data_IF_529017740697
#
_entry.id   IF_529017740697
#
_cell.length_a   1.000
_cell.length_b   1.000
_cell.length_c   1.000
_cell.angle_alpha   90.00
_cell.angle_beta   90.00
_cell.angle_gamma   90.00
#
_symmetry.space_group_name_H-M   'P 1'
#
loop_
_entity.id
_entity.type
_entity.pdbx_description
1 polymer ?
#
# COMPACT_ATOMS: atom_id res chain seq x y z
N UNK A 1 1.02 0.54 -15.84
CA UNK A 1 1.44 0.21 -14.52
C UNK A 1 0.87 1.60 -14.36
N UNK A 2 0.13 2.17 -12.83
CA UNK A 2 -0.37 3.68 -12.53
C UNK A 2 0.32 3.69 -11.28
N UNK A 3 1.12 4.72 -11.78
CA UNK A 3 2.40 5.36 -10.84
C UNK A 3 1.34 6.17 -9.73
N UNK A 4 1.42 5.53 -8.33
CA UNK A 4 0.97 6.67 -7.26
C UNK A 4 2.10 8.02 -6.85
N UNK A 5 1.20 8.99 -6.89
CA UNK A 5 1.50 10.15 -6.41
C UNK A 5 1.18 10.65 -4.93
N UNK A 6 0.20 10.23 -4.52
CA UNK A 6 -0.59 10.39 -3.61
C UNK A 6 -1.08 9.24 -2.43
N UNK A 7 -0.87 9.48 -0.59
CA UNK A 7 -0.92 8.12 -0.22
C UNK A 7 -2.78 8.11 -0.66
N UNK A 8 -3.47 9.29 -0.31
CA UNK A 8 -5.01 8.76 -0.66
C UNK A 8 -5.02 7.74 -2.00
N UNK A 9 -4.13 7.50 -3.16
CA UNK A 9 -4.69 6.59 -4.06
C UNK A 9 -4.64 5.40 -3.41
N UNK A 10 -3.85 4.70 -2.58
CA UNK A 10 -3.74 3.65 -1.94
C UNK A 10 -5.13 3.13 -1.60
N UNK A 11 -5.99 3.60 -0.78
CA UNK A 11 -7.28 3.45 -0.26
C UNK A 11 -8.00 2.82 -2.07
N UNK A 12 -7.70 3.84 -2.74
CA UNK A 12 -8.49 3.46 -3.83
C UNK A 12 -8.13 2.27 -4.68
N UNK A 13 -7.03 1.93 -5.38
CA UNK A 13 -6.42 0.73 -4.94
C UNK A 13 -6.45 -0.56 -4.47
N UNK A 14 -6.89 -0.22 -3.70
CA UNK A 14 -6.95 -1.37 -2.93
C UNK A 14 -8.89 -1.29 -2.73
N UNK A 15 -9.62 -0.90 -2.78
CA UNK A 15 -11.01 -0.61 -3.02
C UNK A 15 -11.23 -1.36 -4.62
N UNK A 16 -10.47 -1.17 -5.28
CA UNK A 16 -10.95 -1.62 -6.94
C UNK A 16 -10.09 -3.02 -6.59
N UNK A 17 -9.50 -3.54 -5.79
CA UNK A 17 -9.07 -4.84 -5.86
C UNK A 17 -10.19 -6.14 -4.79
N UNK A 18 -10.75 -5.20 -4.13
CA UNK A 18 -11.70 -5.35 -3.16
C UNK A 18 -12.92 -6.07 -4.21
N UNK A 19 -13.56 -5.29 -4.59
CA UNK A 19 -14.45 -5.33 -5.78
C UNK A 19 -14.26 -6.50 -6.60
N UNK A 20 -13.53 -6.56 -7.37
CA UNK A 20 -12.96 -7.29 -8.35
C UNK A 20 -13.25 -8.88 -7.75
N UNK A 21 -12.57 -9.30 -6.32
CA UNK A 21 -11.82 -10.26 -5.62
C UNK A 21 -13.52 -10.37 -4.77
N UNK A 22 -14.46 -9.44 -4.92
CA UNK A 22 -15.41 -10.01 -4.31
C UNK A 22 -16.62 -9.27 -4.63
N UNK A 23 -17.39 -9.14 -5.90
CA UNK A 23 -18.19 -8.78 -6.53
C UNK A 23 -19.62 -8.65 -5.76
N UNK A 24 -20.21 -9.04 -4.82
CA UNK A 24 -21.20 -8.96 -4.44
C UNK A 24 -21.00 -8.14 -2.79
N UNK A 25 -19.76 -8.08 -2.63
CA UNK A 25 -19.54 -7.29 -1.16
C UNK A 25 -19.69 -5.35 -1.65
N UNK A 26 -20.38 -4.71 -0.57
CA UNK A 26 -20.46 -3.59 -0.99
C UNK A 26 -19.05 -2.50 -0.42
N UNK A 27 -18.19 -2.21 -1.24
CA UNK A 27 -17.01 -1.28 -0.55
C UNK A 27 -17.02 0.10 -0.82
N UNK A 28 -17.02 0.48 0.18
CA UNK A 28 -17.16 2.21 0.16
C UNK A 28 -16.15 2.69 0.82
N UNK A 29 -15.84 3.91 0.98
CA UNK A 29 -14.53 4.83 1.51
C UNK A 29 -15.30 6.36 1.83
N UNK A 30 -15.63 7.14 3.14
CA UNK A 30 -15.98 6.36 4.03
C UNK A 30 -16.68 5.86 4.61
N UNK A 31 -17.10 5.18 5.79
CA UNK A 31 -18.62 4.28 5.55
C UNK A 31 -19.46 5.15 5.58
N UNK A 32 -20.11 4.48 4.21
CA UNK A 32 -21.82 5.32 3.73
C UNK A 32 -22.57 3.99 4.66
N UNK A 33 -23.53 4.63 4.95
CA UNK A 33 -25.24 3.74 5.59
C UNK A 33 -25.34 3.01 4.70
N UNK A 34 -24.70 1.13 5.09
CA UNK A 34 -25.04 0.54 4.36
C UNK A 34 -26.44 0.22 4.55
N UNK A 35 -27.26 -0.34 3.97
CA UNK A 35 -28.67 -1.22 4.18
C UNK A 35 -28.87 -2.09 4.93
N UNK A 36 -29.66 -2.26 6.05
CA UNK A 36 -29.85 -3.16 6.94
C UNK A 36 -29.55 -4.69 6.88
N UNK A 37 -29.68 -5.01 5.60
CA UNK A 37 -29.76 -6.15 5.16
C UNK A 37 -28.25 -6.54 3.94
N UNK A 38 -27.90 -5.56 3.84
CA UNK A 38 -26.07 -5.57 3.30
C UNK A 38 -24.80 -5.89 3.95
N UNK A 39 -23.73 -6.42 3.32
CA UNK A 39 -22.57 -7.09 4.21
C UNK A 39 -21.82 -5.83 3.20
N UNK A 40 -21.07 -5.08 3.87
CA UNK A 40 -20.08 -4.29 3.62
C UNK A 40 -18.77 -4.10 4.15
N UNK A 41 -17.73 -3.43 3.25
CA UNK A 41 -16.73 -3.30 3.60
C UNK A 41 -16.45 -1.60 3.79
N UNK A 42 -16.24 -1.39 4.78
CA UNK A 42 -15.40 0.88 4.46
C UNK A 42 -13.85 0.10 4.79
N UNK A 43 -13.21 1.07 3.92
CA UNK A 43 -11.59 1.51 3.90
C UNK A 43 -11.58 2.74 4.96
N UNK A 44 -10.30 2.93 5.43
CA UNK A 44 -10.12 3.66 6.71
C UNK A 44 -8.61 3.82 6.61
N UNK A 45 -8.16 4.87 6.09
CA UNK A 45 -6.74 5.32 6.22
C UNK A 45 -6.39 6.20 8.08
N UNK A 46 -5.98 5.42 8.64
CA UNK A 46 -6.07 5.40 10.16
C UNK A 46 -4.60 6.17 9.95
N UNK A 47 -3.70 5.97 10.02
CA UNK A 47 -2.43 6.81 9.89
C UNK A 47 -1.89 6.76 9.05
N UNK A 48 -1.12 7.86 8.82
CA UNK A 48 -0.07 8.36 7.77
C UNK A 48 1.44 8.75 8.61
N UNK A 49 2.60 8.35 8.24
CA UNK A 49 3.70 8.64 9.32
C UNK A 49 4.77 8.45 8.53
N UNK A 50 6.05 8.88 8.51
CA UNK A 50 7.61 8.86 7.99
C UNK A 50 7.78 7.34 8.12
N UNK A 51 8.68 6.73 7.02
CA UNK A 51 9.26 5.33 7.01
C UNK A 51 10.43 5.62 6.56
N UNK A 52 11.73 4.97 6.32
CA UNK A 52 12.53 4.57 5.77
C UNK A 52 12.60 4.79 4.10
N UNK A 53 13.56 5.81 3.68
CA UNK A 53 13.68 6.04 2.48
C UNK A 53 13.98 4.46 1.68
N UNK A 54 13.01 4.67 0.14
CA UNK A 54 13.69 3.27 -0.85
C UNK A 54 14.89 3.44 -0.89
N UNK A 55 15.88 2.75 -1.56
CA UNK A 55 17.42 2.25 -2.05
C UNK A 55 17.49 3.54 -3.02
N UNK A 56 16.74 3.49 -4.26
CA UNK A 56 16.48 4.78 -4.80
C UNK A 56 16.04 6.04 -3.85
N UNK A 57 16.27 6.20 -3.19
CA UNK A 57 16.19 7.36 -2.11
C UNK A 57 14.41 8.39 -2.30
N UNK A 58 13.50 7.37 -2.47
CA UNK A 58 12.51 7.99 -2.61
C UNK A 58 11.72 8.28 -1.23
N UNK A 59 10.88 9.25 -0.84
CA UNK A 59 10.28 8.87 0.60
C UNK A 59 9.50 8.22 0.79
N UNK A 60 9.25 7.77 2.00
CA UNK A 60 8.58 6.68 2.30
C UNK A 60 7.44 7.12 3.26
N UNK A 61 5.97 6.79 2.73
CA UNK A 61 5.07 7.16 4.04
C UNK A 61 4.36 5.60 4.72
N UNK A 62 4.87 5.33 5.60
CA UNK A 62 3.87 4.09 6.42
C UNK A 62 2.41 4.57 6.89
N UNK A 63 1.57 3.98 6.44
CA UNK A 63 -0.14 3.91 6.22
C UNK A 63 -0.28 2.80 7.08
N UNK A 64 -1.05 3.33 8.47
CA UNK A 64 -2.14 2.41 9.09
C UNK A 64 -3.64 2.16 8.13
N UNK A 65 -4.08 0.98 7.69
CA UNK A 65 -5.42 0.93 6.72
C UNK A 65 -6.26 0.14 7.72
N UNK A 66 -7.33 0.62 7.72
CA UNK A 66 -8.08 -0.57 8.47
C UNK A 66 -9.68 -0.62 7.45
N UNK A 67 -9.61 -2.43 7.10
CA UNK A 67 -10.90 -2.61 6.96
C UNK A 67 -12.18 -2.88 7.54
N UNK A 68 -13.20 -2.10 7.38
CA UNK A 68 -13.98 -2.23 8.48
C UNK A 68 -15.77 -3.03 7.80
N UNK A 69 -15.60 -4.55 8.17
CA UNK A 69 -16.28 -5.89 7.90
C UNK A 69 -17.70 -5.08 8.50
N UNK A 70 -18.34 -4.80 8.21
CA UNK A 70 -19.70 -5.22 8.69
C UNK A 70 -21.19 -6.22 8.09
N UNK A 71 -21.78 -7.32 9.09
CA UNK A 71 -22.66 -7.75 8.15
C UNK A 71 -23.79 -7.73 9.08
N UNK A 72 -24.93 -8.01 8.07
CA UNK A 72 -26.40 -7.65 8.69
C UNK A 72 -26.61 -8.82 9.57
N UNK A 73 -27.04 -8.49 10.74
CA UNK A 73 -27.98 -9.72 11.65
C UNK A 73 -28.79 -10.64 11.29
N UNK A 74 -28.82 -11.94 11.09
CA UNK A 74 -29.73 -12.88 10.64
C UNK A 74 -28.26 -13.60 9.52
N UNK A 75 -27.62 -13.17 9.23
CA UNK A 75 -26.49 -14.10 9.21
C UNK A 75 -25.88 -15.58 9.78
N UNK A 76 -25.07 -16.06 8.73
CA UNK A 76 -25.03 -17.43 9.57
C UNK A 76 -24.23 -17.24 10.85
N UNK A 77 -23.94 -17.91 11.58
CA UNK A 77 -22.78 -17.50 12.86
C UNK A 77 -21.50 -17.19 12.38
N UNK A 78 -20.06 -16.36 12.85
CA UNK A 78 -18.93 -16.22 12.44
C UNK A 78 -19.06 -15.67 11.05
N UNK A 79 -19.99 -15.45 10.41
CA UNK A 79 -19.51 -15.30 8.64
C UNK A 79 -18.93 -13.79 9.00
N UNK A 80 -19.32 -12.85 9.43
CA UNK A 80 -18.09 -11.85 9.73
C UNK A 80 -16.62 -11.83 10.09
N UNK A 81 -16.40 -12.96 10.79
CA UNK A 81 -15.26 -13.57 10.87
C UNK A 81 -14.36 -14.57 9.82
N UNK A 82 -14.98 -15.20 9.06
CA UNK A 82 -14.65 -16.26 7.96
C UNK A 82 -14.65 -14.82 6.51
N UNK A 83 -15.55 -14.04 6.92
CA UNK A 83 -14.73 -12.62 5.54
C UNK A 83 -13.39 -12.00 6.23
N UNK A 84 -13.40 -11.70 7.51
CA UNK A 84 -12.44 -11.21 7.91
C UNK A 84 -11.34 -12.05 7.47
N UNK A 85 -11.37 -13.70 7.64
CA UNK A 85 -10.07 -14.30 7.10
C UNK A 85 -9.89 -14.10 5.82
N UNK A 86 -11.06 -14.44 4.71
CA UNK A 86 -10.93 -13.86 3.33
C UNK A 86 -9.87 -12.75 2.99
N UNK A 87 -10.38 -11.56 3.71
CA UNK A 87 -9.54 -10.31 3.62
C UNK A 87 -8.40 -10.59 3.60
N UNK A 88 -7.90 -11.44 5.20
CA UNK A 88 -6.61 -11.06 5.57
C UNK A 88 -5.89 -11.81 4.46
N UNK A 89 -6.07 -12.91 3.97
CA UNK A 89 -5.74 -13.90 2.66
C UNK A 89 -5.79 -12.79 1.18
N UNK A 90 -6.68 -11.94 1.35
CA UNK A 90 -6.07 -11.04 -0.02
C UNK A 90 -5.17 -10.20 0.15
N UNK A 91 -5.12 -9.17 1.30
CA UNK A 91 -4.09 -8.74 1.83
C UNK A 91 -2.80 -8.81 1.55
N UNK A 92 -2.58 -10.14 2.29
CA UNK A 92 -1.55 -10.76 2.36
C UNK A 92 -0.55 -10.98 0.86
N UNK A 93 0.85 -10.63 1.20
CA UNK A 93 1.70 -10.18 -0.34
C UNK A 93 0.85 -9.37 -1.14
N UNK A 94 0.24 -8.27 -1.01
CA UNK A 94 -0.87 -7.51 -2.16
C UNK A 94 -0.44 -6.29 -2.14
N UNK A 95 0.42 -5.81 -3.27
CA UNK A 95 0.84 -4.41 -3.61
C UNK A 95 -0.14 -4.00 -4.42
N UNK A 96 -1.50 -4.74 -4.46
CA UNK A 96 -2.78 -3.98 -5.36
C UNK A 96 -2.72 -3.19 -7.13
N UNK A 97 -1.50 -3.98 -7.51
CA UNK A 97 -0.87 -4.27 -8.85
C UNK A 97 -0.20 -2.89 -8.91
N UNK A 98 0.30 -2.24 -8.04
CA UNK A 98 1.19 -1.15 -8.06
C UNK A 98 3.10 -2.03 -8.01
N UNK A 99 3.49 -1.05 -8.59
CA UNK A 99 5.17 -1.88 -8.66
C UNK A 99 6.02 -1.58 -7.25
N UNK A 100 6.59 -2.70 -7.29
CA UNK A 100 7.60 -3.49 -6.36
C UNK A 100 8.50 -1.86 -5.39
N UNK A 101 8.91 -0.74 -6.82
CA UNK A 101 9.81 0.05 -5.97
C UNK A 101 8.56 1.36 -5.38
N UNK A 102 7.17 0.72 -5.44
CA UNK A 102 6.35 2.19 -4.64
C UNK A 102 5.50 1.78 -3.86
N UNK A 103 5.27 0.16 -3.71
CA UNK A 103 4.52 0.06 -2.59
C UNK A 103 5.10 -1.46 -2.22
N UNK A 104 5.40 -1.44 -0.61
CA UNK A 104 5.56 -2.65 -0.15
C UNK A 104 4.64 -3.46 0.05
N UNK A 105 4.98 -5.20 0.68
CA UNK A 105 3.98 -6.01 1.13
C UNK A 105 3.13 -5.16 2.23
N UNK A 106 2.29 -5.73 2.48
CA UNK A 106 1.36 -5.36 4.28
C UNK A 106 2.44 -5.86 4.90
N UNK A 107 2.04 -5.32 6.12
CA UNK A 107 2.70 -5.87 7.45
C UNK A 107 1.76 -5.43 8.48
N UNK A 108 1.93 -6.35 9.85
CA UNK A 108 1.24 -6.37 11.21
C UNK A 108 -0.06 -6.52 10.52
N UNK A 109 -0.72 -7.48 9.75
CA UNK A 109 -1.82 -7.68 9.26
C UNK A 109 -2.72 -8.53 10.92
N UNK A 110 -3.48 -7.86 11.52
CA UNK A 110 -4.59 -8.33 12.41
C UNK A 110 -6.02 -8.36 12.03
N UNK A 111 -6.89 -9.28 12.69
CA UNK A 111 -8.16 -8.96 12.85
C UNK A 111 -8.67 -9.11 13.75
N UNK A 112 -9.30 -8.19 14.05
CA UNK A 112 -10.20 -8.49 15.59
C UNK A 112 -11.84 -8.30 15.25
N UNK A 113 -12.43 -8.49 16.20
CA UNK A 113 -13.97 -8.09 16.54
C UNK A 113 -14.09 -6.76 16.73
N UNK A 114 -15.31 -6.24 16.24
CA UNK A 114 -15.46 -4.48 16.14
C UNK A 114 -16.61 -4.59 16.70
N UNK A 115 -16.56 -3.28 17.61
CA UNK A 115 -18.11 -2.70 17.89
C UNK A 115 -18.67 -1.98 16.96
N UNK A 116 -19.81 -1.70 16.09
CA UNK A 116 -20.25 -0.43 16.16
C UNK A 116 -20.82 0.29 16.71
N UNK A 117 -20.02 1.49 16.94
CA UNK A 117 -20.75 2.71 18.37
C UNK A 117 -22.10 3.26 17.27
N UNK A 118 -23.73 2.92 17.23
CA UNK A 118 -24.51 3.69 17.30
C UNK A 118 -25.27 3.29 16.23
N UNK A 119 -26.59 3.02 16.93
CA UNK A 119 -27.95 2.87 16.28
C UNK A 119 -28.67 1.13 16.72
N UNK A 120 -29.51 1.18 16.29
CA UNK A 120 -30.40 0.09 16.52
C UNK A 120 -30.63 -1.27 15.67
N UNK A 121 -29.36 -0.54 14.54
CA UNK A 121 -29.45 -2.33 13.77
C UNK A 121 -28.08 -2.86 14.28
N UNK A 122 -28.43 -4.50 14.76
CA UNK A 122 -27.31 -4.77 15.43
C UNK A 122 -26.24 -5.50 14.16
N UNK A 123 -25.03 -5.06 13.69
CA UNK A 123 -24.47 -5.62 12.59
C UNK A 123 -23.16 -6.72 13.84
N UNK A 124 -22.92 -7.84 13.03
CA UNK A 124 -21.66 -8.59 13.72
C UNK A 124 -20.80 -7.85 12.62
N UNK A 125 -19.61 -7.37 13.26
CA UNK A 125 -18.61 -6.28 12.68
C UNK A 125 -17.13 -7.15 12.87
N UNK A 126 -15.90 -6.87 12.25
CA UNK A 126 -15.16 -7.35 12.34
C UNK A 126 -13.49 -6.14 11.63
N UNK A 127 -12.69 -6.29 12.11
CA UNK A 127 -12.00 -4.92 11.57
C UNK A 127 -10.37 -5.68 10.96
N UNK A 128 -10.25 -6.11 9.75
CA UNK A 128 -8.57 -6.00 9.58
C UNK A 128 -8.01 -4.71 9.16
N UNK A 129 -6.81 -4.87 9.84
CA UNK A 129 -5.75 -3.86 9.55
C UNK A 129 -4.33 -4.47 9.79
N UNK A 130 -4.06 -3.32 8.67
CA UNK A 130 -2.14 -3.45 8.59
C UNK A 130 -1.63 -2.54 8.13
N UNK A 131 -0.63 -2.69 7.87
CA UNK A 131 0.60 -1.19 7.51
C UNK A 131 0.78 -1.43 6.63
N UNK A 132 1.59 -0.61 5.64
CA UNK A 132 1.47 -0.86 4.10
C UNK A 132 2.89 0.52 3.88
N UNK A 133 3.73 0.66 3.58
CA UNK A 133 4.84 1.59 2.91
C UNK A 133 4.37 1.93 1.62
N UNK A 134 4.36 3.14 0.95
CA UNK A 134 4.25 3.79 -0.50
C UNK A 134 5.67 4.71 -0.15
N UNK A 135 6.20 4.74 -1.85
CA UNK A 135 7.36 5.26 -1.90
C UNK A 135 6.98 6.04 -2.94
N UNK A 136 7.06 7.42 -2.49
CA UNK A 136 6.78 8.55 -3.04
C UNK A 136 7.71 9.34 -3.80
N UNK A 137 7.29 10.07 -5.04
CA UNK A 137 8.14 11.30 -5.28
C UNK A 137 9.21 10.79 -6.50
N UNK A 138 9.98 11.21 -6.79
CA UNK A 138 11.42 10.66 -7.99
C UNK A 138 12.52 10.01 -7.21
N UNK A 139 12.66 8.74 -8.01
CA UNK A 139 14.17 8.22 -7.57
C UNK A 139 14.81 9.53 -7.53
N UNK A 140 16.20 9.56 -6.23
CA UNK A 140 17.49 10.70 -6.34
C UNK A 140 18.20 10.05 -6.71
N UNK A 141 18.73 8.81 -7.27
CA UNK A 141 19.79 8.41 -7.91
C UNK A 141 18.80 7.55 -9.10
N UNK A 142 18.94 8.22 -10.16
CA UNK A 142 19.04 7.90 -11.73
C UNK A 142 20.34 7.54 -11.82
N UNK A 143 20.03 6.15 -12.13
CA UNK A 143 21.16 5.48 -13.35
C UNK A 143 21.58 6.68 -14.77
N UNK A 144 22.78 7.19 -14.56
CA UNK A 144 22.99 8.03 -15.70
C UNK A 144 23.45 7.67 -17.07
N UNK A 145 22.27 8.39 -17.85
CA UNK A 145 21.54 8.28 -19.32
C UNK A 145 22.80 7.65 -20.13
N UNK A 146 23.51 6.76 -20.21
CA UNK A 146 24.51 6.59 -21.13
C UNK A 146 25.23 5.38 -21.02
N UNK A 147 26.54 5.33 -21.57
CA UNK A 147 27.73 4.26 -22.01
C UNK A 147 28.29 4.39 -20.40
N UNK A 148 28.28 4.27 -19.43
CA UNK A 148 29.44 4.88 -18.18
C UNK A 148 30.88 4.96 -19.06
N UNK A 149 31.47 6.20 -19.16
CA UNK A 149 32.96 6.56 -19.02
C UNK A 149 33.55 5.76 -17.96
N UNK A 150 34.35 4.70 -18.17
CA UNK A 150 35.62 4.24 -17.46
C UNK A 150 37.09 4.65 -18.05
N UNK A 151 37.59 5.64 -17.14
CA UNK A 151 38.60 6.33 -17.02
C UNK A 151 39.67 6.17 -16.30
N UNK A 152 41.01 5.56 -16.35
CA UNK A 152 42.53 5.32 -16.04
C UNK A 152 42.87 6.34 -15.91
N UNK A 153 43.70 6.85 -14.62
CA UNK A 153 45.23 7.49 -15.03
C UNK A 153 45.75 6.79 -13.82
N UNK A 154 47.11 7.03 -14.06
CA UNK A 154 48.59 6.56 -13.38
C UNK A 154 49.24 7.39 -12.44
N UNK A 155 48.98 8.70 -12.90
CA UNK A 155 49.49 10.15 -12.23
C UNK A 155 48.43 11.57 -12.81
N UNK A 156 47.76 11.41 -11.63
CA UNK A 156 47.21 12.47 -11.53
C UNK A 156 47.31 13.48 -10.11
N UNK A 157 48.13 15.10 -11.06
CA UNK A 157 48.35 15.73 -9.97
C UNK A 157 47.41 16.60 -9.59
N UNK A 158 46.26 16.51 -10.00
CA UNK A 158 45.03 17.45 -9.47
C UNK A 158 44.02 16.55 -10.03
N UNK A 159 42.98 15.79 -8.99
CA UNK A 159 42.01 15.25 -8.91
C UNK A 159 41.04 15.70 -10.24
N UNK A 160 40.83 16.93 -9.20
CA UNK A 160 39.23 17.96 -10.08
C UNK A 160 39.84 18.17 -11.83
N UNK A 161 40.52 17.97 -12.30
CA UNK A 161 41.27 18.26 -14.00
C UNK A 161 40.69 17.06 -14.55
N UNK A 162 39.59 17.25 -14.91
CA UNK A 162 39.08 16.23 -16.26
C UNK A 162 39.72 15.85 -17.61
N UNK A 163 41.07 17.06 -17.70
CA UNK A 163 42.11 16.79 -18.98
C UNK A 163 42.98 15.77 -18.67
N UNK A 164 43.84 15.11 -17.29
CA UNK A 164 43.96 14.38 -16.76
C UNK A 164 44.10 13.18 -16.54
N UNK A 165 42.72 12.76 -16.71
CA UNK A 165 42.17 11.44 -17.12
C UNK A 165 41.72 10.98 -18.18
N UNK A 166 42.13 9.85 -19.10
CA UNK A 166 42.29 8.95 -19.96
C UNK A 166 41.57 8.02 -20.51
N UNK A 167 40.35 7.99 -21.08
CA UNK A 167 39.60 7.23 -21.62
C UNK A 167 39.91 5.75 -21.42
N UNK A 168 39.57 4.62 -20.85
CA UNK A 168 40.22 3.25 -21.13
C UNK A 168 39.70 2.94 -22.67
N UNK A 169 40.50 2.27 -23.39
CA UNK A 169 40.77 1.85 -25.00
C UNK A 169 39.90 -0.07 -24.77
N UNK A 170 38.95 0.05 -25.51
CA UNK A 170 38.64 -1.23 -25.24
C UNK A 170 39.62 -1.95 -26.14
#
# INVERSE_FOLDING_TARGET
MTLIEKPSQLPIAIGQALRAAFPKLQVGSPPGVLAADETGVAITLERNGPGVRSLEGRKAHVLSISLNIMVAQGAQAFEACDLASQLMDLVLDNRWQLPAAQCDVPMNIVALPATVAGGETHYDSWTVSFNQTLYLGPPLLDDPIGKPLFACTWEVSNIDDPDQYRPLQE
#
